data_IF_929983898933
#
_entry.id   IF_929983898933
#
_cell.length_a   1.000
_cell.length_b   1.000
_cell.length_c   1.000
_cell.angle_alpha   90.00
_cell.angle_beta   90.00
_cell.angle_gamma   90.00
#
_symmetry.space_group_name_H-M   'P 1'
#
loop_
_entity.id
_entity.type
_entity.pdbx_description
1 polymer ?
#
# COMPACT_ATOMS: atom_id res chain seq x y z
N UNK A 1 -6.26 -1.89 27.98
CA UNK A 1 -6.13 -2.99 27.68
C UNK A 1 -7.09 -3.67 29.35
N UNK A 2 -7.64 -4.67 29.16
CA UNK A 2 -8.47 -5.44 30.63
C UNK A 2 -7.59 -6.60 30.57
N UNK A 3 -8.74 -7.46 31.02
CA UNK A 3 -8.78 -9.07 31.57
C UNK A 3 -7.99 -9.83 29.87
N UNK A 4 -6.75 -10.42 30.33
CA UNK A 4 -6.82 -11.24 29.17
C UNK A 4 -7.58 -12.82 29.12
N UNK A 5 -8.45 -12.94 27.70
CA UNK A 5 -8.55 -13.69 27.51
C UNK A 5 -7.75 -15.33 27.33
N UNK A 6 -8.44 -16.31 28.19
CA UNK A 6 -8.03 -17.65 27.82
C UNK A 6 -8.27 -18.56 26.58
N UNK A 7 -7.53 -17.80 25.48
CA UNK A 7 -8.27 -18.98 23.83
C UNK A 7 -8.32 -20.05 23.51
N UNK A 8 -7.15 -20.78 24.03
CA UNK A 8 -7.26 -22.18 24.41
C UNK A 8 -8.47 -23.07 25.65
N UNK A 9 -9.07 -22.31 26.11
CA UNK A 9 -10.11 -23.05 26.56
C UNK A 9 -11.31 -23.07 26.01
N UNK A 10 -11.58 -24.22 25.66
CA UNK A 10 -12.39 -24.85 24.89
C UNK A 10 -14.48 -24.10 25.07
N UNK A 11 -14.62 -23.49 26.05
CA UNK A 11 -15.32 -22.58 26.11
C UNK A 11 -15.57 -21.40 25.69
N UNK A 12 -14.17 -20.45 25.69
CA UNK A 12 -13.88 -19.07 25.20
C UNK A 12 -13.75 -19.41 23.45
N UNK A 13 -13.02 -20.30 23.34
CA UNK A 13 -12.65 -20.83 21.87
C UNK A 13 -13.83 -21.28 20.85
N UNK A 14 -14.99 -21.77 21.57
CA UNK A 14 -15.77 -22.04 20.55
C UNK A 14 -17.01 -20.96 20.72
N UNK A 15 -16.89 -20.50 21.97
CA UNK A 15 -17.99 -19.20 22.16
C UNK A 15 -17.45 -18.20 21.44
N UNK A 16 -16.43 -17.46 20.77
CA UNK A 16 -15.78 -16.60 19.92
C UNK A 16 -16.12 -17.29 18.24
N UNK A 17 -15.91 -18.40 18.47
CA UNK A 17 -16.31 -19.19 16.60
C UNK A 17 -17.83 -18.84 16.90
N UNK A 18 -18.62 -19.16 17.54
CA UNK A 18 -20.22 -19.00 17.77
C UNK A 18 -20.64 -17.44 17.21
N UNK A 19 -20.19 -16.71 17.86
CA UNK A 19 -19.89 -15.12 18.06
C UNK A 19 -19.77 -14.56 16.28
N UNK A 20 -18.66 -14.86 15.69
CA UNK A 20 -18.35 -14.42 14.67
C UNK A 20 -19.47 -15.29 13.82
N UNK A 21 -19.78 -16.41 13.79
CA UNK A 21 -20.67 -17.08 12.42
C UNK A 21 -22.19 -16.48 13.07
N UNK A 22 -22.58 -15.78 14.07
CA UNK A 22 -23.86 -15.52 14.20
C UNK A 22 -23.54 -14.13 13.61
N UNK A 23 -22.62 -13.68 13.91
CA UNK A 23 -22.71 -12.12 13.28
C UNK A 23 -22.59 -12.18 11.54
N UNK A 24 -22.05 -12.94 11.00
CA UNK A 24 -21.94 -13.31 9.67
C UNK A 24 -23.51 -13.74 8.95
N UNK A 25 -24.16 -14.56 9.81
CA UNK A 25 -25.54 -15.05 9.19
C UNK A 25 -26.76 -14.48 9.73
N UNK A 26 -26.42 -13.70 11.06
CA UNK A 26 -27.79 -12.89 11.74
C UNK A 26 -27.65 -11.74 11.01
N UNK A 27 -26.75 -11.26 11.62
CA UNK A 27 -26.25 -9.55 11.17
C UNK A 27 -27.06 -9.24 9.83
N UNK A 28 -26.09 -10.50 8.92
CA UNK A 28 -25.77 -10.26 7.62
C UNK A 28 -24.66 -9.24 7.52
N UNK A 29 -24.49 -9.15 6.04
CA UNK A 29 -23.90 -8.21 5.21
C UNK A 29 -22.04 -8.06 5.89
N UNK A 30 -21.63 -9.22 6.63
CA UNK A 30 -20.16 -9.24 7.53
C UNK A 30 -19.14 -10.13 6.70
N UNK A 31 -18.92 -9.50 5.18
CA UNK A 31 -17.92 -10.91 4.65
C UNK A 31 -16.43 -11.03 5.38
N UNK A 32 -16.33 -10.41 6.55
CA UNK A 32 -14.88 -11.21 6.96
C UNK A 32 -14.17 -9.83 7.87
N UNK A 33 -13.29 -9.66 8.72
CA UNK A 33 -13.21 -9.83 10.05
C UNK A 33 -11.88 -8.92 9.82
N UNK A 34 -11.81 -7.53 10.67
CA UNK A 34 -9.92 -7.41 11.17
C UNK A 34 -10.22 -7.69 12.17
N UNK A 35 -8.95 -8.27 12.75
CA UNK A 35 -8.81 -9.70 14.02
C UNK A 35 -7.33 -8.12 15.22
N UNK A 36 -7.87 -8.11 15.57
CA UNK A 36 -7.34 -6.75 17.01
C UNK A 36 -6.09 -7.36 17.24
N UNK A 37 -5.10 -6.86 17.99
CA UNK A 37 -4.27 -7.64 18.47
C UNK A 37 -4.05 -8.81 18.31
N UNK A 38 -3.50 -9.49 17.06
CA UNK A 38 -3.47 -10.69 16.52
C UNK A 38 -2.23 -11.55 16.80
N UNK A 39 -1.00 -10.56 17.52
CA UNK A 39 -0.09 -11.06 18.23
C UNK A 39 -0.06 -11.66 19.52
N UNK A 40 -1.58 -11.32 20.58
CA UNK A 40 -1.12 -11.39 21.46
C UNK A 40 -1.66 -12.17 22.02
N UNK A 41 -2.76 -13.12 21.18
CA UNK A 41 -3.40 -14.66 21.63
C UNK A 41 -3.30 -15.67 20.40
N UNK A 42 -3.53 -16.85 20.87
CA UNK A 42 -3.50 -18.03 20.08
C UNK A 42 -3.35 -17.83 18.28
N UNK A 43 -3.02 -18.06 18.02
CA UNK A 43 -2.62 -17.86 16.01
C UNK A 43 -3.85 -19.04 15.87
N UNK A 44 -4.04 -20.31 16.84
CA UNK A 44 -5.30 -21.34 16.59
C UNK A 44 -6.44 -20.75 16.23
N UNK A 45 -6.89 -19.92 16.67
CA UNK A 45 -8.03 -19.52 17.01
C UNK A 45 -8.27 -18.23 15.91
N UNK A 46 -7.26 -17.42 15.76
CA UNK A 46 -7.28 -16.67 14.20
C UNK A 46 -7.10 -17.30 12.83
N UNK A 47 -6.52 -18.24 13.01
CA UNK A 47 -6.31 -19.51 11.53
C UNK A 47 -7.94 -20.16 11.23
N UNK A 48 -8.99 -20.26 12.64
CA UNK A 48 -10.27 -20.98 12.59
C UNK A 48 -11.26 -19.87 12.70
N UNK A 49 -11.17 -18.48 13.04
CA UNK A 49 -11.99 -17.53 12.68
C UNK A 49 -12.65 -17.37 11.50
N UNK A 50 -13.72 -17.59 11.20
CA UNK A 50 -14.52 -17.46 9.73
C UNK A 50 -14.49 -16.30 8.73
N UNK A 51 -14.95 -16.94 7.74
CA UNK A 51 -14.33 -15.38 6.90
C UNK A 51 -13.09 -15.80 6.15
N UNK A 52 -12.86 -13.97 5.27
CA UNK A 52 -11.80 -13.20 5.24
C UNK A 52 -11.39 -12.33 6.09
N UNK A 53 -10.40 -12.54 6.70
CA UNK A 53 -9.26 -12.13 8.47
C UNK A 53 -8.43 -11.51 7.62
N UNK A 54 -8.29 -10.15 8.30
CA UNK A 54 -6.98 -8.85 8.52
C UNK A 54 -6.51 -9.47 9.81
N UNK A 55 -5.48 -9.66 10.39
CA UNK A 55 -4.80 -9.40 11.21
C UNK A 55 -4.18 -7.98 11.23
N UNK A 56 -4.40 -7.53 12.26
CA UNK A 56 -3.36 -6.36 13.03
C UNK A 56 -2.21 -7.07 13.71
N UNK A 57 -1.13 -7.70 12.61
CA UNK A 57 -0.19 -8.15 13.45
C UNK A 57 0.95 -7.09 13.54
N UNK A 58 0.86 -6.45 14.59
CA UNK A 58 2.23 -4.90 14.26
C UNK A 58 3.39 -5.91 15.23
N UNK A 59 4.15 -6.44 14.34
CA UNK A 59 5.72 -6.92 14.64
C UNK A 59 6.94 -6.63 12.81
N UNK A 60 8.01 -7.53 13.26
CA UNK A 60 8.38 -7.41 11.85
C UNK A 60 8.65 -8.00 10.66
N UNK A 61 8.43 -8.14 9.72
CA UNK A 61 8.51 -8.51 8.44
C UNK A 61 8.39 -10.11 8.54
N UNK A 62 9.14 -11.27 9.09
CA UNK A 62 9.61 -12.25 9.26
C UNK A 62 8.87 -13.29 10.63
N UNK A 63 8.07 -12.50 11.20
CA UNK A 63 7.21 -12.86 12.32
C UNK A 63 5.73 -12.65 12.04
N UNK A 64 5.78 -11.65 10.65
CA UNK A 64 3.86 -11.61 10.30
C UNK A 64 3.78 -12.66 8.83
N UNK A 65 5.24 -12.77 8.22
CA UNK A 65 4.84 -13.85 7.21
C UNK A 65 4.76 -14.94 7.74
N UNK A 66 5.39 -15.51 8.93
CA UNK A 66 5.45 -16.62 9.36
C UNK A 66 3.83 -16.62 10.16
N UNK A 67 3.25 -15.70 10.61
CA UNK A 67 1.77 -15.96 10.98
C UNK A 67 1.02 -15.79 10.13
N UNK A 68 0.96 -15.59 8.71
CA UNK A 68 0.31 -15.36 7.56
C UNK A 68 0.23 -16.78 7.08
N UNK A 69 1.55 -17.66 6.98
CA UNK A 69 2.27 -18.67 6.82
C UNK A 69 1.20 -19.86 7.05
N UNK A 70 0.94 -19.45 8.65
CA UNK A 70 0.17 -20.42 9.86
C UNK A 70 -1.21 -20.50 9.42
N UNK A 71 -1.62 -19.10 9.51
CA UNK A 71 -3.25 -18.76 9.66
C UNK A 71 -3.99 -18.78 8.16
N UNK A 72 -3.22 -18.29 7.59
CA UNK A 72 -3.46 -18.19 6.02
C UNK A 72 -4.76 -17.15 5.69
N UNK A 73 -3.94 -15.76 6.95
CA UNK A 73 -5.20 -14.84 6.79
C UNK A 73 -4.42 -13.88 5.92
N UNK A 74 -5.04 -12.42 5.90
CA UNK A 74 -4.51 -11.24 5.71
C UNK A 74 -3.62 -10.44 6.78
N UNK A 75 -2.27 -9.53 6.34
CA UNK A 75 -1.81 -9.04 7.43
C UNK A 75 -1.91 -7.65 6.98
N UNK A 76 -1.78 -6.56 8.12
CA UNK A 76 -1.26 -5.15 7.72
C UNK A 76 0.24 -5.10 7.77
N UNK A 77 0.68 -4.20 6.40
CA UNK A 77 2.18 -4.03 5.90
C UNK A 77 2.69 -3.12 7.11
N UNK A 78 2.75 -3.41 8.42
CA UNK A 78 3.54 -2.70 8.86
C UNK A 78 4.95 -2.25 8.12
N UNK A 79 6.20 -3.08 7.96
CA UNK A 79 7.07 -3.28 7.51
C UNK A 79 7.22 -1.80 6.51
N UNK A 80 5.79 -1.66 5.08
CA UNK A 80 5.78 -1.09 4.52
C UNK A 80 5.36 0.40 5.31
N UNK A 81 4.36 0.50 6.19
CA UNK A 81 4.26 1.48 6.84
C UNK A 81 5.76 2.70 7.26
N UNK A 82 6.12 2.13 7.94
CA UNK A 82 7.77 2.28 8.38
C UNK A 82 8.59 2.62 7.26
N UNK A 83 8.74 2.20 6.37
CA UNK A 83 9.63 2.72 4.86
C UNK A 83 8.86 3.74 4.32
N UNK A 84 7.91 4.28 4.44
CA UNK A 84 6.88 4.92 3.90
C UNK A 84 7.22 6.27 5.07
N UNK A 85 7.46 6.70 5.97
CA UNK A 85 8.39 7.55 6.81
C UNK A 85 9.46 7.72 6.33
N UNK A 86 10.44 7.03 5.56
CA UNK A 86 11.90 7.44 4.99
C UNK A 86 11.48 8.08 3.75
N UNK A 87 12.82 8.65 2.92
CA UNK A 87 12.89 9.15 2.01
C UNK A 87 12.46 8.42 0.58
N UNK A 88 12.34 8.68 -0.58
CA UNK A 88 11.92 7.81 -1.40
C UNK A 88 12.65 6.62 -2.02
N UNK A 89 14.04 6.74 -1.83
CA UNK A 89 14.51 5.48 -2.19
C UNK A 89 14.62 3.96 -0.96
N UNK A 90 14.06 4.54 0.20
CA UNK A 90 13.44 3.43 1.01
C UNK A 90 12.44 2.61 0.82
N UNK A 91 11.63 3.26 -0.19
CA UNK A 91 10.87 2.12 -0.78
C UNK A 91 11.58 1.07 -2.04
N UNK A 92 12.71 0.93 -2.21
CA UNK A 92 13.37 -0.16 -3.02
C UNK A 92 13.05 -1.36 -2.23
N UNK A 93 11.99 -2.34 -2.67
CA UNK A 93 12.58 -3.81 -1.87
C UNK A 93 11.49 -3.71 -0.59
N UNK A 94 10.40 -2.56 0.17
CA UNK A 94 9.90 -2.38 0.90
C UNK A 94 8.89 -3.02 0.91
N UNK A 95 8.34 -3.56 2.53
CA UNK A 95 6.96 -4.16 2.38
C UNK A 95 6.99 -5.61 2.75
N UNK A 96 5.94 -6.53 2.82
CA UNK A 96 5.58 -8.02 3.01
C UNK A 96 6.16 -8.47 2.06
N UNK A 97 6.03 -8.40 0.70
CA UNK A 97 5.92 -8.71 -1.15
C UNK A 97 5.22 -10.07 -1.11
N UNK A 98 4.34 -10.12 -0.30
CA UNK A 98 3.27 -10.99 -0.14
C UNK A 98 1.65 -10.59 -0.56
N UNK A 99 1.40 -11.71 -1.41
CA UNK A 99 -0.37 -11.33 -1.47
C UNK A 99 -1.19 -11.56 -0.61
N UNK A 100 -0.97 -11.14 0.62
CA UNK A 100 -1.70 -11.24 2.03
C UNK A 100 -1.52 -10.02 2.46
N UNK A 101 -0.69 -9.42 2.05
CA UNK A 101 -0.25 -8.07 2.65
C UNK A 101 -1.60 -6.68 2.64
N UNK A 102 -1.77 -6.00 3.57
CA UNK A 102 -2.59 -4.84 3.59
C UNK A 102 -1.50 -3.63 3.59
N UNK A 103 -1.12 -3.06 2.85
CA UNK A 103 -0.57 -1.52 2.68
C UNK A 103 -1.71 -0.29 3.49
N UNK A 104 -0.94 0.46 4.35
CA UNK A 104 -1.84 1.54 4.78
C UNK A 104 -0.87 2.71 4.71
N UNK A 105 -1.55 4.19 4.97
CA UNK A 105 -0.78 5.44 5.00
C UNK A 105 -0.81 6.01 6.51
N UNK A 106 -1.72 5.26 7.38
CA UNK A 106 -2.21 5.77 8.55
C UNK A 106 -3.50 4.85 9.32
N UNK A 107 -3.89 5.06 10.24
CA UNK A 107 -4.94 4.26 11.17
C UNK A 107 -5.46 5.31 12.78
N UNK A 108 -5.96 4.55 13.11
CA UNK A 108 -6.49 4.96 14.34
C UNK A 108 -5.66 4.90 15.80
N UNK A 109 -4.60 4.26 15.27
CA UNK A 109 -3.67 3.89 16.12
C UNK A 109 -1.98 4.95 15.83
N UNK A 110 -1.96 4.84 14.40
CA UNK A 110 -0.70 5.74 14.17
C UNK A 110 -1.27 6.36 12.49
N UNK A 111 -0.55 7.45 12.64
CA UNK A 111 -0.59 8.39 11.49
C UNK A 111 0.71 9.05 11.14
N UNK A 112 1.84 8.91 11.44
CA UNK A 112 3.21 9.53 11.57
C UNK A 112 3.79 9.40 10.69
N UNK A 113 3.14 9.17 9.08
CA UNK A 113 4.23 9.15 7.89
C UNK A 113 3.65 11.04 7.55
N UNK A 114 4.94 11.87 7.27
CA UNK A 114 4.85 12.85 6.58
C UNK A 114 4.33 13.07 5.37
N UNK A 115 5.06 12.41 4.54
CA UNK A 115 4.98 12.43 2.95
C UNK A 115 3.75 11.97 2.45
N UNK A 116 2.17 12.18 2.84
CA UNK A 116 1.21 11.09 2.80
C UNK A 116 0.63 10.94 1.51
N UNK A 117 0.97 11.78 0.97
CA UNK A 117 0.60 11.76 -0.59
C UNK A 117 1.46 10.88 -1.34
N UNK A 118 3.20 11.14 -1.31
CA UNK A 118 3.81 10.39 -1.78
C UNK A 118 3.59 8.65 -1.75
N UNK A 119 3.19 8.52 0.07
CA UNK A 119 2.69 7.01 0.40
C UNK A 119 1.20 6.26 0.28
N UNK A 120 0.49 7.58 -0.99
CA UNK A 120 -1.04 7.24 -0.80
C UNK A 120 -0.36 6.86 -2.48
N UNK A 121 0.43 7.51 -3.11
CA UNK A 121 0.66 7.04 -4.24
C UNK A 121 1.62 6.31 -4.59
N UNK A 122 2.07 5.46 -3.48
CA UNK A 122 3.13 3.79 -3.32
C UNK A 122 2.24 3.24 -3.64
N UNK A 123 1.18 2.92 -2.09
CA UNK A 123 0.24 2.20 -2.04
C UNK A 123 -0.18 2.00 -2.93
N UNK A 124 -1.22 2.84 -3.83
CA UNK A 124 -2.06 2.82 -4.85
C UNK A 124 -1.00 1.80 -5.78
N UNK A 125 0.14 2.39 -6.13
CA UNK A 125 0.75 1.45 -7.46
C UNK A 125 1.13 0.16 -7.48
N UNK A 126 1.62 -0.31 -5.83
CA UNK A 126 1.87 -1.27 -6.04
C UNK A 126 1.03 -2.76 -5.44
N UNK A 127 1.35 -3.72 -5.95
CA UNK A 127 -0.07 -4.83 -5.09
C UNK A 127 0.51 -5.61 -3.75
N UNK A 128 -0.44 -5.81 -2.87
CA UNK A 128 -1.51 -6.48 -3.49
C UNK A 128 -2.94 -5.21 -2.81
N UNK A 129 -3.19 -4.74 -1.77
CA UNK A 129 -4.01 -4.31 -1.56
C UNK A 129 -4.36 -3.15 -0.81
N UNK A 130 -4.34 -1.77 -1.01
CA UNK A 130 -4.04 -0.78 0.16
C UNK A 130 -5.52 -0.18 0.40
N UNK A 131 -5.32 -0.05 2.20
CA UNK A 131 -6.27 0.40 2.91
C UNK A 131 -6.37 1.98 2.92
N UNK A 132 -7.72 2.71 2.95
CA UNK A 132 -7.64 4.22 2.85
C UNK A 132 -8.32 4.37 4.21
N UNK A 133 -6.87 5.51 5.13
CA UNK A 133 -7.26 5.91 6.30
C UNK A 133 -8.77 6.97 5.69
N UNK A 134 -9.62 6.83 6.76
CA UNK A 134 -11.24 7.46 6.61
C UNK A 134 -11.09 8.76 6.63
N UNK A 135 -10.35 9.86 7.63
CA UNK A 135 -9.44 11.33 7.83
C UNK A 135 -8.99 11.26 7.16
N UNK A 136 -7.95 11.17 6.19
CA UNK A 136 -7.26 11.43 4.92
C UNK A 136 -8.30 11.48 3.60
N UNK A 137 -9.17 10.59 3.63
CA UNK A 137 -10.01 10.46 2.41
C UNK A 137 -10.81 11.79 2.64
N UNK A 138 -11.02 11.85 4.11
CA UNK A 138 -12.31 13.40 4.17
C UNK A 138 -11.77 14.93 3.99
N UNK A 139 -10.33 14.69 4.14
CA UNK A 139 -9.90 16.25 3.93
C UNK A 139 -9.08 16.47 2.81
N UNK A 140 -8.34 17.58 2.69
CA UNK A 140 -7.83 18.16 1.32
C UNK A 140 -7.13 16.84 0.37
N UNK A 141 -6.29 15.77 1.15
CA UNK A 141 -5.89 14.34 0.36
C UNK A 141 -7.16 13.76 -0.50
N UNK A 142 -8.68 14.05 -0.61
CA UNK A 142 -9.18 13.01 -1.56
C UNK A 142 -8.61 13.47 -2.80
N UNK A 143 -8.38 14.27 -3.06
CA UNK A 143 -8.20 14.38 -4.74
C UNK A 143 -7.23 13.23 -5.37
N UNK A 144 -6.31 13.91 -4.69
CA UNK A 144 -4.96 13.12 -4.85
C UNK A 144 -4.91 11.48 -5.10
N UNK A 145 -5.64 10.94 -3.87
CA UNK A 145 -6.01 9.32 -3.62
C UNK A 145 -7.25 8.98 -4.12
N UNK A 146 -8.03 10.02 -4.78
CA UNK A 146 -8.89 9.47 -5.66
C UNK A 146 -8.16 9.32 -7.12
N UNK A 147 -7.60 10.43 -7.62
CA UNK A 147 -6.54 10.10 -8.44
C UNK A 147 -5.80 8.79 -8.92
N UNK A 148 -4.95 8.42 -7.70
CA UNK A 148 -4.37 7.49 -7.92
C UNK A 148 -4.84 6.04 -8.26
N UNK A 149 -6.28 5.89 -7.41
CA UNK A 149 -7.14 4.97 -6.93
C UNK A 149 -7.76 4.97 -8.32
N UNK A 150 -8.18 5.61 -9.38
CA UNK A 150 -9.34 6.06 -10.41
C UNK A 150 -7.59 4.86 -11.64
N UNK A 151 -6.35 5.40 -11.53
CA UNK A 151 -5.25 5.09 -12.24
C UNK A 151 -5.11 3.58 -12.03
N UNK A 152 -5.17 3.18 -10.74
CA UNK A 152 -5.24 1.65 -10.02
C UNK A 152 -6.19 0.77 -10.78
N UNK A 153 -7.10 1.51 -11.00
CA UNK A 153 -8.74 0.44 -10.80
C UNK A 153 -8.89 0.50 -12.72
N UNK A 154 -8.05 1.38 -13.33
CA UNK A 154 -7.95 1.34 -15.03
C UNK A 154 -6.88 0.30 -15.39
N UNK A 155 -5.65 0.30 -14.86
CA UNK A 155 -4.51 -0.11 -15.55
C UNK A 155 -3.97 -1.44 -14.71
N UNK A 156 -3.30 -1.77 -15.43
CA UNK A 156 -2.76 -3.55 -14.41
C UNK A 156 -1.36 -2.81 -13.65
N UNK A 157 -1.65 -3.03 -12.29
CA UNK A 157 -0.81 -2.42 -11.40
C UNK A 157 0.23 -3.25 -11.00
N UNK A 158 0.16 -4.93 -11.59
CA UNK A 158 0.71 -5.99 -11.66
C UNK A 158 2.24 -6.10 -11.73
N UNK A 159 3.09 -6.82 -10.92
CA UNK A 159 4.83 -6.82 -11.01
C UNK A 159 4.98 -5.38 -10.91
N UNK A 160 5.52 -5.28 -9.84
CA UNK A 160 7.11 -3.93 -9.71
C UNK A 160 8.47 -4.47 -9.71
N UNK A 161 8.84 -3.59 -10.26
CA UNK A 161 10.03 -3.20 -10.53
C UNK A 161 11.14 -2.20 -10.61
N UNK A 162 12.15 -1.81 -9.70
CA UNK A 162 12.68 -0.71 -9.51
C UNK A 162 13.89 -0.34 -11.15
N UNK A 163 13.41 0.43 -11.31
CA UNK A 163 14.23 0.83 -12.41
C UNK A 163 14.87 2.13 -12.38
N UNK A 164 14.73 2.96 -11.94
CA UNK A 164 15.54 4.49 -11.39
C UNK A 164 15.96 4.47 -9.57
N UNK A 165 16.57 4.88 -8.73
CA UNK A 165 16.54 5.04 -7.53
C UNK A 165 17.38 5.52 -7.04
N UNK A 166 17.73 6.98 -6.27
CA UNK A 166 18.04 7.74 -5.40
C UNK A 166 18.00 7.95 -4.36
N UNK A 167 18.36 8.72 -3.10
CA UNK A 167 17.87 9.37 -1.98
C UNK A 167 16.20 9.73 -1.82
N UNK A 168 16.11 10.37 -2.84
CA UNK A 168 14.82 11.24 -2.90
C UNK A 168 13.77 11.14 -3.74
N UNK A 169 14.52 10.15 -5.14
CA UNK A 169 13.89 10.20 -5.89
C UNK A 169 13.93 8.31 -6.40
N UNK A 170 12.89 8.33 -6.41
CA UNK A 170 12.70 6.31 -7.10
C UNK A 170 11.88 6.00 -8.53
N UNK A 171 11.97 5.43 -9.40
CA UNK A 171 11.16 5.25 -10.54
C UNK A 171 11.20 3.92 -10.51
N UNK A 172 9.92 3.27 -10.48
CA UNK A 172 9.02 1.69 -10.76
C UNK A 172 8.55 1.24 -12.28
N UNK A 173 8.75 0.54 -12.38
CA UNK A 173 8.06 -0.35 -14.11
C UNK A 173 6.96 -1.35 -13.40
N UNK A 174 6.13 -1.39 -14.16
CA UNK A 174 4.98 -2.74 -13.53
C UNK A 174 5.00 -3.13 -14.97
N UNK A 175 4.13 -4.64 -14.89
CA UNK A 175 4.20 -5.33 -16.02
C UNK A 175 3.48 -4.86 -17.28
N UNK A 176 2.34 -3.88 -17.03
CA UNK A 176 1.43 -3.35 -18.04
C UNK A 176 2.01 -1.52 -18.56
N UNK A 177 3.31 -1.36 -18.76
CA UNK A 177 4.24 -0.42 -18.78
C UNK A 177 3.88 0.50 -17.93
N UNK A 178 3.17 0.68 -17.03
CA UNK A 178 2.86 2.33 -16.06
C UNK A 178 4.65 2.07 -14.94
N UNK A 179 4.42 3.64 -15.46
CA UNK A 179 6.11 4.00 -14.65
C UNK A 179 5.54 4.74 -13.39
N UNK A 180 6.27 4.47 -12.14
CA UNK A 180 5.39 5.25 -11.01
C UNK A 180 6.91 6.03 -10.09
N UNK A 181 6.45 7.14 -10.24
CA UNK A 181 7.76 7.92 -10.05
C UNK A 181 7.36 8.81 -8.53
N UNK A 182 8.07 8.49 -7.58
CA UNK A 182 7.79 8.95 -6.36
C UNK A 182 9.11 10.06 -5.88
N UNK A 183 8.64 11.32 -5.36
CA UNK A 183 9.90 11.91 -5.20
C UNK A 183 9.77 12.77 -3.36
N UNK A 184 10.60 12.63 -2.79
CA UNK A 184 10.69 13.31 -1.48
C UNK A 184 11.31 14.25 -0.74
N UNK A 185 11.78 15.06 -1.94
CA UNK A 185 12.40 16.35 -2.11
C UNK A 185 11.30 16.99 -1.86
N UNK A 186 11.60 18.50 -1.31
CA UNK A 186 10.35 19.51 -1.08
C UNK A 186 9.89 20.06 -2.54
N UNK A 187 10.93 20.00 -3.56
CA UNK A 187 10.45 20.22 -5.09
C UNK A 187 10.19 19.45 -6.42
N UNK A 188 9.81 19.81 -7.39
CA UNK A 188 9.88 18.83 -8.21
C UNK A 188 11.17 18.62 -8.77
N UNK A 189 11.03 17.20 -8.96
CA UNK A 189 12.38 16.48 -9.48
C UNK A 189 12.03 15.42 -10.41
N UNK A 190 13.66 14.61 -11.26
CA UNK A 190 13.11 13.92 -12.59
C UNK A 190 14.33 13.20 -12.26
N UNK A 191 13.93 11.64 -12.93
CA UNK A 191 14.98 10.92 -13.24
C UNK A 191 14.78 10.41 -14.39
N UNK A 192 16.36 10.16 -14.94
CA UNK A 192 16.51 9.42 -16.66
C UNK A 192 16.46 8.33 -16.94
N UNK A 193 15.54 7.51 -17.67
CA UNK A 193 15.09 6.08 -17.83
C UNK A 193 15.24 6.18 -19.31
N UNK A 194 15.72 4.68 -19.42
CA UNK A 194 15.70 4.41 -20.77
C UNK A 194 14.65 3.14 -21.09
N UNK A 195 13.83 3.69 -21.84
CA UNK A 195 12.06 3.27 -21.86
C UNK A 195 12.14 3.09 -23.47
N UNK A 196 10.78 2.82 -24.18
CA UNK A 196 10.80 2.70 -25.92
C UNK A 196 11.53 3.78 -26.42
N UNK A 197 11.88 3.94 -27.26
CA UNK A 197 12.38 5.33 -28.70
C UNK A 197 11.57 5.95 -29.14
N UNK A 198 11.46 7.25 -29.25
CA UNK A 198 10.09 7.96 -29.99
C UNK A 198 9.18 7.90 -29.13
N UNK A 199 8.74 7.89 -28.21
CA UNK A 199 7.42 7.10 -27.19
C UNK A 199 7.36 8.37 -26.46
N UNK A 200 5.93 9.07 -26.63
CA UNK A 200 5.61 9.80 -25.47
C UNK A 200 4.33 9.25 -24.56
N UNK A 201 5.19 9.81 -23.10
CA UNK A 201 4.53 9.45 -21.79
C UNK A 201 3.98 10.04 -21.08
N UNK A 202 2.58 9.81 -21.04
CA UNK A 202 1.33 10.93 -20.27
C UNK A 202 1.53 10.82 -18.98
N UNK A 203 1.08 12.25 -18.13
CA UNK A 203 0.48 11.54 -17.02
C UNK A 203 -0.60 11.04 -16.49
N UNK A 204 -1.07 10.01 -15.86
CA UNK A 204 -2.61 9.41 -15.60
C UNK A 204 -3.02 9.31 -13.99
N UNK A 205 -1.64 9.61 -13.40
CA UNK A 205 -2.22 10.04 -11.66
C UNK A 205 -0.99 10.67 -11.50
N UNK A 206 -1.46 11.97 -10.54
CA UNK A 206 -0.45 12.48 -9.75
C UNK A 206 -0.63 12.95 -8.45
N UNK A 207 0.17 13.60 -7.70
CA UNK A 207 0.13 14.44 -6.59
C UNK A 207 1.46 14.98 -5.70
N UNK A 208 1.34 16.06 -4.82
CA UNK A 208 2.48 16.17 -3.59
C UNK A 208 1.89 17.46 -2.82
N UNK A 209 3.04 18.30 -3.20
CA UNK A 209 2.97 19.83 -2.65
C UNK A 209 2.45 20.50 -4.04
N UNK A 210 2.78 20.41 -5.25
CA UNK A 210 1.95 21.22 -6.19
C UNK A 210 1.02 20.00 -7.15
N UNK A 211 -0.08 20.21 -7.31
CA UNK A 211 -0.89 19.39 -7.58
C UNK A 211 -1.50 19.60 -9.08
N UNK A 212 -0.38 20.44 -9.70
CA UNK A 212 -0.10 20.64 -11.30
C UNK A 212 -0.12 19.23 -12.12
N UNK A 213 -0.69 19.00 -13.44
CA UNK A 213 -0.31 17.67 -13.52
C UNK A 213 0.74 18.16 -14.71
N UNK A 214 1.56 16.75 -14.09
CA UNK A 214 3.04 16.78 -14.73
C UNK A 214 2.80 16.70 -16.75
N UNK A 215 4.11 17.43 -17.17
CA UNK A 215 4.48 17.33 -18.75
C UNK A 215 4.42 15.92 -19.18
N UNK A 216 3.55 15.93 -20.46
CA UNK A 216 4.10 15.04 -21.39
C UNK A 216 5.33 15.00 -21.59
N UNK A 217 5.98 13.80 -21.85
CA UNK A 217 7.54 13.61 -21.97
C UNK A 217 7.98 12.31 -23.02
N UNK A 218 8.85 12.96 -24.15
CA UNK A 218 8.98 12.16 -25.46
C UNK A 218 10.62 11.76 -25.06
N UNK A 219 10.26 10.10 -25.06
CA UNK A 219 11.88 9.78 -25.34
C UNK A 219 12.45 9.64 -26.39
N UNK A 220 13.91 10.00 -26.61
CA UNK A 220 14.88 10.37 -27.69
C UNK A 220 14.92 9.12 -28.52
N UNK A 221 15.94 9.30 -29.65
CA UNK A 221 16.16 7.99 -30.62
C UNK A 221 16.84 6.85 -29.99
N UNK A 222 17.34 6.94 -28.38
CA UNK A 222 17.49 5.96 -27.89
C UNK A 222 17.13 5.49 -26.69
N UNK A 223 15.81 5.88 -26.14
CA UNK A 223 14.78 5.56 -25.21
C UNK A 223 14.70 6.26 -24.43
N UNK A 224 15.75 7.36 -23.97
CA UNK A 224 16.18 7.96 -22.91
C UNK A 224 14.66 9.10 -22.93
N UNK A 225 14.44 9.08 -21.67
CA UNK A 225 13.42 10.35 -20.93
C UNK A 225 13.70 10.20 -19.27
N UNK A 226 12.84 11.60 -19.19
CA UNK A 226 13.53 12.77 -17.87
C UNK A 226 12.20 12.41 -17.74
N UNK A 227 11.69 11.30 -16.37
CA UNK A 227 10.12 11.20 -15.54
C UNK A 227 10.07 12.34 -14.45
N UNK A 228 9.24 12.89 -14.41
CA UNK A 228 9.26 14.12 -13.32
C UNK A 228 8.07 13.91 -12.25
N UNK A 229 8.19 13.98 -11.08
CA UNK A 229 7.37 14.07 -9.97
C UNK A 229 7.36 15.36 -9.25
N UNK A 230 6.26 15.92 -8.53
CA UNK A 230 5.62 17.48 -8.08
C UNK A 230 6.74 16.78 -6.34
N UNK A 231 7.12 18.16 -5.69
CA UNK A 231 7.73 17.81 -4.18
C UNK A 231 6.84 16.48 -3.27
N UNK A 232 7.55 15.89 -2.54
CA UNK A 232 6.62 15.26 -1.12
C UNK A 232 5.36 14.48 -2.26
N UNK A 233 5.62 13.74 -3.39
CA UNK A 233 4.74 13.41 -4.20
C UNK A 233 4.58 12.18 -5.31
N UNK A 234 4.17 11.89 -6.04
CA UNK A 234 4.23 11.02 -6.99
C UNK A 234 3.25 11.54 -8.62
N UNK A 235 4.02 10.68 -9.38
CA UNK A 235 3.28 10.94 -11.05
C UNK A 235 2.99 9.25 -11.51
N UNK A 236 2.47 8.99 -12.27
CA UNK A 236 2.16 7.94 -13.18
C UNK A 236 2.11 8.59 -14.23
N UNK A 237 3.40 7.38 -14.95
CA UNK A 237 2.94 7.69 -16.47
C UNK A 237 2.73 6.55 -17.37
N UNK A 238 2.01 7.01 -18.77
CA UNK A 238 1.98 5.90 -19.64
C UNK A 238 2.49 5.85 -20.63
N UNK A 239 2.83 5.12 -21.76
CA UNK A 239 3.09 5.27 -22.88
C UNK A 239 1.49 5.73 -24.04
N UNK A 240 1.86 6.63 -24.93
CA UNK A 240 0.82 6.53 -25.87
C UNK A 240 0.80 5.69 -26.71
#
# INVERSE_FOLDING_TARGET
MGEDVAHMNNYMYNGQLTWANWLRSTIGNIAGFRLDASRHYSWGIARDFPGTCIGEFWDSKDNILNWISYTGNYAFDFPLYYALQGNAGSLDGAGLSSSKGVSFVGNHDTDSVSQKIRAYGFIMYIEPTPCVFWPHWFSSMKTPIQRALTARNNYDMGGTSTIFVETNLIIFRNNAPVYGVFNSSGSWDGGWVQLSPNTTYTAIAWGGNDDSKPQNKTSDGGGWVELWSSGAGYAYYKPQ
#
